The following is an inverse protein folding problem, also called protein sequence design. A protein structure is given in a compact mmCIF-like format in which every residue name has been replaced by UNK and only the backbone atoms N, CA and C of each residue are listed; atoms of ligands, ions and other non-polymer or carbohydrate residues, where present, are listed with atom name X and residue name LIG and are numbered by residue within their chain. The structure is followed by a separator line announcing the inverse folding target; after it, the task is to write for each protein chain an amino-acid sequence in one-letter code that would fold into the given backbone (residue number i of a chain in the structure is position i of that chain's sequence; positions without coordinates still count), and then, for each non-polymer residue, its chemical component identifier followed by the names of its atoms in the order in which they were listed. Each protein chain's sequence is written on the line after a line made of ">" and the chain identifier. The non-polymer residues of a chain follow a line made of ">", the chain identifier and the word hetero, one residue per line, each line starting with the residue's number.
data_IF_741765660150
#
_entry.id   IF_741765660150
#
_cell.length_a   1.000
_cell.length_b   1.000
_cell.length_c   1.000
_cell.angle_alpha   90.00
_cell.angle_beta   90.00
_cell.angle_gamma   90.00
#
_symmetry.space_group_name_H-M   'P 1'
#
loop_
_entity.id
_entity.type
_entity.pdbx_description
1 polymer ?
#
# COMPACT_ATOMS: atom_id res chain seq x y z
N UNK A 1 -49.60 -32.34 -28.55
CA UNK A 1 -49.68 -32.27 -27.10
C UNK A 1 -48.46 -32.00 -26.86
N UNK A 2 -47.95 -31.07 -25.82
CA UNK A 2 -47.08 -30.69 -24.98
C UNK A 2 -45.19 -31.62 -25.24
N UNK A 3 -44.61 -30.99 -25.84
CA UNK A 3 -43.30 -30.45 -24.58
C UNK A 3 -42.81 -31.67 -23.29
N UNK A 4 -41.37 -31.69 -23.89
CA UNK A 4 -39.98 -30.75 -23.77
C UNK A 4 -38.82 -31.36 -23.91
N UNK A 5 -37.80 -30.16 -23.91
CA UNK A 5 -36.76 -30.55 -24.61
C UNK A 5 -35.55 -30.99 -22.79
N UNK A 6 -34.66 -32.00 -23.35
CA UNK A 6 -33.55 -32.06 -22.03
C UNK A 6 -32.98 -30.82 -21.88
N UNK A 7 -32.84 -30.89 -20.61
CA UNK A 7 -31.91 -29.52 -19.91
C UNK A 7 -30.65 -29.30 -20.44
N UNK A 8 -30.69 -28.22 -21.05
CA UNK A 8 -29.11 -27.28 -21.07
C UNK A 8 -28.93 -27.26 -19.38
N UNK A 9 -27.65 -28.49 -19.07
CA UNK A 9 -26.54 -28.07 -18.25
C UNK A 9 -25.60 -26.64 -18.24
N UNK A 10 -26.30 -25.70 -17.66
CA UNK A 10 -25.81 -24.97 -17.28
C UNK A 10 -24.11 -25.42 -16.43
N UNK A 11 -22.91 -25.12 -17.21
CA UNK A 11 -21.86 -25.27 -16.56
C UNK A 11 -21.74 -23.86 -15.93
N UNK A 12 -22.06 -23.80 -14.64
CA UNK A 12 -21.84 -22.17 -14.00
C UNK A 12 -20.54 -23.26 -13.53
N UNK A 13 -19.50 -22.56 -14.25
CA UNK A 13 -18.10 -22.45 -13.90
C UNK A 13 -17.83 -21.03 -12.52
N UNK A 14 -17.84 -21.84 -11.39
CA UNK A 14 -17.79 -21.10 -10.14
C UNK A 14 -15.82 -20.93 -11.11
N UNK A 15 -15.49 -19.63 -11.37
CA UNK A 15 -14.26 -19.17 -11.29
C UNK A 15 -13.36 -18.63 -10.04
N UNK A 16 -13.04 -19.54 -9.15
CA UNK A 16 -12.56 -19.56 -8.01
C UNK A 16 -11.10 -19.12 -8.70
N UNK A 17 -11.31 -17.60 -9.08
CA UNK A 17 -10.00 -16.81 -9.21
C UNK A 17 -8.76 -16.99 -8.12
N UNK A 18 -8.04 -17.94 -7.94
CA UNK A 18 -7.00 -17.72 -7.21
C UNK A 18 -6.35 -16.25 -7.77
N UNK A 19 -6.50 -15.75 -7.04
CA UNK A 19 -5.49 -14.53 -6.73
C UNK A 19 -4.30 -14.86 -6.15
N UNK A 20 -3.22 -15.24 -6.55
CA UNK A 20 -1.78 -15.71 -6.42
C UNK A 20 -1.50 -14.61 -5.61
N UNK A 21 -1.67 -14.90 -4.25
CA UNK A 21 -0.94 -13.86 -3.08
C UNK A 21 0.65 -13.62 -3.57
N UNK A 22 0.94 -13.44 -4.50
CA UNK A 22 2.87 -13.16 -5.03
C UNK A 22 2.55 -11.91 -4.30
N UNK A 23 3.63 -11.62 -3.29
CA UNK A 23 3.99 -10.42 -3.32
C UNK A 23 5.38 -9.28 -4.30
N UNK A 24 4.46 -8.46 -4.86
CA UNK A 24 5.26 -8.06 -5.73
C UNK A 24 7.25 -7.74 -5.06
N UNK A 25 7.42 -7.60 -6.30
CA UNK A 25 8.47 -7.56 -6.04
C UNK A 25 9.33 -6.32 -5.69
N UNK A 26 10.22 -6.38 -4.46
CA UNK A 26 10.38 -5.24 -3.44
C UNK A 26 9.52 -4.96 -2.38
N UNK A 27 8.22 -5.27 -2.35
CA UNK A 27 7.08 -5.07 -1.49
C UNK A 27 7.36 -6.53 -0.47
N UNK A 28 6.52 -5.96 1.19
CA UNK A 28 6.22 -6.94 1.65
C UNK A 28 5.24 -6.86 2.81
N UNK A 29 4.92 -7.82 3.37
CA UNK A 29 3.42 -8.02 4.47
C UNK A 29 4.13 -7.37 6.11
N UNK A 30 3.46 -6.38 5.98
CA UNK A 30 3.26 -6.02 7.70
C UNK A 30 1.67 -5.62 8.50
N UNK A 31 1.94 -5.26 9.72
CA UNK A 31 0.94 -5.00 9.65
C UNK A 31 1.01 -5.74 11.60
N UNK A 32 -0.27 -5.56 12.34
CA UNK A 32 -0.26 -6.31 13.80
C UNK A 32 -1.43 -7.35 13.48
N UNK A 33 -1.87 -7.73 12.67
CA UNK A 33 -2.41 -9.11 12.51
C UNK A 33 -2.73 -9.15 10.46
N UNK A 34 -1.45 -9.62 10.33
CA UNK A 34 -1.50 -9.86 8.37
C UNK A 34 -2.36 -11.43 8.36
N UNK A 35 -2.22 -12.04 9.08
CA UNK A 35 -2.61 -13.58 8.97
C UNK A 35 -4.29 -13.08 8.65
N UNK A 36 -4.94 -12.25 8.90
CA UNK A 36 -6.06 -11.78 9.03
C UNK A 36 -6.54 -10.99 7.61
N UNK A 37 -5.96 -10.96 6.62
CA UNK A 37 -5.57 -10.43 5.52
C UNK A 37 -5.07 -11.41 4.41
N UNK A 38 -5.65 -10.86 3.47
CA UNK A 38 -4.96 -11.54 1.70
C UNK A 38 -4.23 -10.45 1.40
N UNK A 39 -3.17 -10.44 1.12
CA UNK A 39 -2.21 -9.33 0.29
C UNK A 39 -1.45 -9.47 -0.42
N UNK A 40 -1.49 -9.12 -1.72
CA UNK A 40 -0.20 -8.82 -2.65
C UNK A 40 -0.80 -8.30 -4.03
N UNK A 41 -0.15 -9.17 -5.23
CA UNK A 41 -0.68 -8.37 -6.52
C UNK A 41 -2.08 -8.97 -7.13
N UNK A 42 -2.63 -8.23 -7.34
CA UNK A 42 -3.95 -8.47 -8.27
C UNK A 42 -4.28 -8.07 -9.45
N UNK A 43 -3.75 -8.92 -10.86
CA UNK A 43 -3.34 -8.98 -12.16
C UNK A 43 -4.84 -8.68 -13.03
N UNK A 44 -5.91 -8.52 -12.36
CA UNK A 44 -6.98 -7.67 -13.19
C UNK A 44 -7.69 -6.25 -12.67
N UNK A 45 -7.87 -4.96 -13.55
CA UNK A 45 -8.50 -3.82 -13.29
C UNK A 45 -7.80 -3.17 -12.88
N UNK A 46 -6.27 -3.04 -12.34
CA UNK A 46 -5.48 -1.80 -12.29
C UNK A 46 -6.03 -0.69 -12.56
N UNK A 47 -5.61 0.61 -12.28
CA UNK A 47 -5.72 2.03 -12.09
C UNK A 47 -5.81 2.26 -13.72
N UNK A 48 -5.15 2.36 -14.10
CA UNK A 48 -4.44 2.46 -15.67
C UNK A 48 -3.97 1.06 -16.44
N UNK A 49 -3.82 -0.02 -15.57
CA UNK A 49 -2.61 -0.71 -16.20
C UNK A 49 -3.52 -1.99 -15.70
N UNK A 50 -2.90 -3.08 -15.60
CA UNK A 50 -3.61 -5.01 -15.64
C UNK A 50 -3.44 -5.22 -14.22
N UNK A 51 -2.45 -4.73 -13.52
CA UNK A 51 -1.91 -5.23 -12.03
C UNK A 51 -2.19 -4.27 -11.17
N UNK A 52 -2.58 -4.31 -9.77
CA UNK A 52 -2.57 -3.56 -8.63
C UNK A 52 -2.18 -4.22 -7.50
N UNK A 53 -1.81 -3.38 -6.20
CA UNK A 53 -1.70 -4.20 -5.17
C UNK A 53 -2.91 -3.85 -4.49
N UNK A 54 -3.56 -5.02 -3.59
CA UNK A 54 -4.42 -5.65 -2.96
C UNK A 54 -4.20 -6.17 -1.54
N UNK A 55 -4.99 -5.29 -0.60
CA UNK A 55 -5.15 -5.91 0.66
C UNK A 55 -6.59 -6.41 1.08
N UNK A 56 -7.18 -7.25 1.29
CA UNK A 56 -8.42 -7.83 1.62
C UNK A 56 -8.85 -8.56 3.10
N UNK A 57 -9.22 -8.09 3.65
CA UNK A 57 -9.86 -8.92 5.17
C UNK A 57 -10.30 -10.33 4.40
N UNK A 58 -10.20 -11.34 5.36
CA UNK A 58 -10.46 -12.55 5.15
C UNK A 58 -10.92 -13.50 6.08
N UNK A 59 -11.23 -12.39 7.68
CA UNK A 59 -11.71 -13.52 8.39
C UNK A 59 -13.16 -11.97 8.46
N UNK A 60 -14.18 -12.32 9.44
CA UNK A 60 -15.17 -12.08 10.41
C UNK A 60 -15.08 -11.12 11.22
N UNK A 61 -14.03 -11.51 12.02
CA UNK A 61 -13.92 -10.87 13.33
C UNK A 61 -12.41 -10.02 13.48
N UNK A 62 -12.49 -8.27 13.74
CA UNK A 62 -11.31 -7.63 14.06
C UNK A 62 -11.25 -7.05 15.22
N UNK A 63 -10.61 -6.92 15.79
CA UNK A 63 -10.13 -6.38 17.11
C UNK A 63 -9.20 -5.51 17.29
N UNK A 64 -9.44 -3.85 18.12
CA UNK A 64 -8.66 -3.47 18.48
C UNK A 64 -7.94 -2.81 17.11
N UNK A 65 -6.69 -2.35 16.98
CA UNK A 65 -6.00 -2.10 16.07
C UNK A 65 -5.22 -2.91 15.46
N UNK A 66 -6.52 -3.65 14.52
CA UNK A 66 -5.85 -4.67 13.92
C UNK A 66 -5.99 -4.42 12.47
N UNK A 67 -4.80 -4.65 11.75
CA UNK A 67 -4.55 -4.26 10.64
C UNK A 67 -3.26 -4.88 9.71
N UNK A 68 -3.50 -4.99 8.81
CA UNK A 68 -2.60 -5.41 7.52
C UNK A 68 -1.72 -4.15 6.56
N UNK A 69 -0.84 -4.72 6.09
CA UNK A 69 -0.11 -3.47 5.12
C UNK A 69 1.03 -4.36 4.20
N UNK A 70 0.64 -3.76 2.78
CA UNK A 70 1.49 -3.90 1.62
C UNK A 70 2.40 -2.87 1.96
N UNK A 71 3.98 -2.93 2.19
CA UNK A 71 5.10 -2.05 2.24
C UNK A 71 6.49 -1.65 1.21
N UNK A 72 7.04 -1.03 1.13
CA UNK A 72 8.55 -0.99 0.55
C UNK A 72 9.37 -0.06 1.32
N UNK A 73 10.31 -0.84 1.49
CA UNK A 73 11.56 0.30 2.76
C UNK A 73 13.17 0.61 1.45
N UNK A 74 12.88 1.46 1.47
CA UNK A 74 13.92 1.83 0.19
C UNK A 74 15.22 2.97 1.37
N UNK A 75 16.01 3.00 0.89
CA UNK A 75 17.09 4.16 1.33
C UNK A 75 17.04 5.39 1.30
N UNK A 76 16.63 6.06 2.12
CA UNK A 76 16.50 7.93 2.41
C UNK A 76 17.77 8.62 1.42
N UNK A 77 18.49 8.13 0.94
CA UNK A 77 19.82 9.19 0.56
C UNK A 77 19.56 9.72 -0.83
N UNK A 78 18.83 9.42 -1.32
CA UNK A 78 18.46 10.37 -2.70
C UNK A 78 16.96 11.54 -2.01
N UNK A 79 16.83 11.26 -0.69
CA UNK A 79 15.72 12.05 -0.71
C UNK A 79 16.33 13.27 0.95
N UNK A 80 17.59 12.77 1.21
CA UNK A 80 18.04 13.58 2.31
C UNK A 80 17.94 15.23 2.02
N UNK A 81 17.68 16.20 3.15
CA UNK A 81 17.30 17.36 3.16
C UNK A 81 16.03 17.83 2.01
N UNK A 82 15.32 17.04 1.81
CA UNK A 82 14.06 17.52 1.01
C UNK A 82 12.99 17.03 1.75
N UNK A 83 11.83 17.81 1.36
CA UNK A 83 10.28 17.71 1.60
C UNK A 83 9.67 16.48 0.16
N UNK A 84 9.34 15.65 0.29
CA UNK A 84 8.76 14.70 -0.44
C UNK A 84 7.37 15.21 -0.68
N UNK A 85 6.91 14.24 -1.70
CA UNK A 85 5.65 14.52 -1.71
C UNK A 85 5.26 12.94 -2.60
N UNK A 86 4.32 11.84 -2.00
CA UNK A 86 4.08 10.29 -2.18
C UNK A 86 2.46 10.95 -2.64
N UNK A 87 1.98 10.40 -4.11
CA UNK A 87 1.12 10.43 -4.47
C UNK A 87 1.05 8.87 -4.54
N UNK A 88 -0.63 8.42 -5.02
CA UNK A 88 -0.49 7.16 -5.33
C UNK A 88 -2.40 6.81 -5.56
N UNK A 89 -3.02 5.95 -6.25
CA UNK A 89 -4.21 5.95 -6.63
C UNK A 89 -4.61 4.95 -5.83
N UNK A 90 -5.85 5.13 -4.62
CA UNK A 90 -6.67 4.11 -4.29
C UNK A 90 -7.63 4.41 -4.52
N UNK A 91 -8.42 2.60 -4.48
CA UNK A 91 -10.08 2.46 -4.50
C UNK A 91 -9.91 1.19 -3.53
N UNK A 92 -11.70 1.51 -2.69
CA UNK A 92 -12.01 0.80 -1.32
C UNK A 92 -13.50 0.53 -2.11
N UNK A 93 -13.51 -1.17 -1.12
CA UNK A 93 -15.02 -1.54 -1.06
C UNK A 93 -15.35 -2.05 0.18
N UNK A 94 -16.26 -1.81 0.48
CA UNK A 94 -16.94 -1.90 2.37
C UNK A 94 -16.29 -1.51 3.04
N UNK A 95 -15.41 -0.82 3.18
CA UNK A 95 -14.18 -0.27 4.49
C UNK A 95 -14.85 0.09 5.59
N UNK A 96 -14.95 -0.31 6.61
CA UNK A 96 -15.93 -0.32 7.76
C UNK A 96 -15.37 0.73 8.63
N UNK A 97 -13.72 -0.02 8.97
CA UNK A 97 -13.24 0.65 10.07
C UNK A 97 -12.14 1.74 9.48
N UNK A 98 -11.55 1.51 8.38
CA UNK A 98 -10.21 2.93 7.70
C UNK A 98 -9.34 2.18 7.09
N UNK A 99 -8.76 2.52 5.60
CA UNK A 99 -7.78 2.17 5.09
C UNK A 99 -6.83 3.80 4.75
N UNK A 100 -6.09 3.43 4.17
CA UNK A 100 -4.47 5.02 3.89
C UNK A 100 -3.40 4.71 3.12
N UNK A 101 -2.90 5.20 2.48
CA UNK A 101 -1.41 5.34 2.44
C UNK A 101 -0.89 5.34 3.39
N UNK A 102 0.64 4.86 3.70
CA UNK A 102 1.54 4.93 4.71
C UNK A 102 2.17 5.81 4.60
N UNK A 103 3.55 6.70 4.58
CA UNK A 103 4.71 6.88 4.20
C UNK A 103 5.72 7.88 5.84
N UNK A 104 6.67 6.69 5.94
CA UNK A 104 7.26 7.34 7.23
C UNK A 104 8.90 7.37 6.98
N UNK A 105 9.51 7.97 7.44
CA UNK A 105 11.00 8.55 7.65
C UNK A 105 11.88 7.91 8.91
N UNK A 106 12.74 7.05 8.90
CA UNK A 106 13.18 6.75 9.85
C UNK A 106 14.66 7.52 10.36
N UNK A 107 15.14 7.33 11.51
CA UNK A 107 16.38 7.50 11.65
C UNK A 107 16.85 6.13 12.45
N UNK A 108 18.15 5.58 11.96
CA UNK A 108 19.23 5.06 12.32
C UNK A 108 19.24 4.74 13.91
N UNK A 109 19.19 3.29 13.84
CA UNK A 109 18.91 3.11 16.29
C UNK A 109 18.00 4.03 16.51
N UNK A 110 16.85 4.54 15.84
CA UNK A 110 15.58 4.84 16.71
C UNK A 110 14.40 3.79 16.79
N UNK A 111 13.64 3.97 17.23
CA UNK A 111 12.61 2.95 17.33
C UNK A 111 11.21 3.87 16.78
N UNK A 112 11.34 4.57 17.00
CA UNK A 112 10.01 5.66 16.51
C UNK A 112 10.66 6.40 15.27
N UNK A 113 10.12 6.97 14.50
CA UNK A 113 10.10 7.84 12.81
C UNK A 113 10.43 9.08 13.48
N UNK A 114 11.07 9.57 12.19
CA UNK A 114 11.43 10.99 12.51
C UNK A 114 10.46 12.09 11.43
N UNK A 115 9.73 11.38 10.93
CA UNK A 115 8.25 11.95 9.75
C UNK A 115 7.62 10.73 9.66
N UNK A 116 6.33 11.19 9.80
CA UNK A 116 5.67 9.77 9.66
C UNK A 116 3.84 10.68 9.66
N UNK A 117 3.03 9.70 8.45
CA UNK A 117 1.93 9.90 8.10
C UNK A 117 1.24 8.54 7.57
N UNK A 118 -0.06 8.14 8.18
CA UNK A 118 -0.39 7.01 7.70
C UNK A 118 -1.93 7.17 7.24
N UNK A 119 -2.15 8.72 6.60
CA UNK A 119 -3.68 8.74 6.81
C UNK A 119 -4.88 9.10 7.66
N UNK A 120 -4.48 8.25 9.19
CA UNK A 120 -5.61 7.98 10.29
C UNK A 120 -6.77 9.44 10.37
N UNK A 121 -5.97 10.77 9.89
CA UNK A 121 -7.03 11.73 10.05
C UNK A 121 -7.70 12.07 8.93
N UNK A 122 -7.16 11.36 8.11
CA UNK A 122 -8.03 11.56 6.81
C UNK A 122 -8.16 10.39 5.79
N UNK A 123 -9.28 9.26 6.65
CA UNK A 123 -9.48 7.96 6.49
C UNK A 123 -10.36 7.81 5.17
N UNK A 124 -9.40 6.59 4.18
CA UNK A 124 -10.20 6.10 3.00
C UNK A 124 -11.39 5.37 3.80
N UNK A 125 -13.28 5.15 3.70
CA UNK A 125 -13.85 4.60 3.75
C UNK A 125 -14.54 4.18 3.37
N UNK A 126 -15.69 3.27 3.45
CA UNK A 126 -16.68 3.00 2.46
C UNK A 126 -16.27 2.02 1.22
N UNK A 127 -17.22 2.34 0.25
CA UNK A 127 -16.97 2.33 -1.53
C UNK A 127 -16.22 3.85 -1.88
N UNK A 128 -14.79 3.75 -2.63
CA UNK A 128 -14.62 4.21 -3.69
C UNK A 128 -14.36 4.28 -5.23
N UNK A 129 -14.25 4.74 -5.98
CA UNK A 129 -13.28 4.65 -7.13
C UNK A 129 -12.28 5.53 -7.06
N UNK A 130 -11.27 4.80 -8.13
CA UNK A 130 -9.50 5.48 -7.90
C UNK A 130 -9.81 6.40 -7.69
N UNK A 131 -9.08 6.83 -6.77
CA UNK A 131 -8.91 8.49 -6.60
C UNK A 131 -7.58 8.76 -6.13
N UNK A 132 -7.11 9.66 -6.78
CA UNK A 132 -5.67 10.01 -5.71
C UNK A 132 -5.50 10.60 -4.68
N UNK A 133 -4.58 10.19 -4.09
CA UNK A 133 -4.28 10.78 -1.93
C UNK A 133 -2.73 10.62 -2.54
N UNK A 134 -2.59 11.39 -1.21
CA UNK A 134 -1.29 12.37 -1.05
C UNK A 134 -0.52 12.44 0.51
N UNK A 135 1.08 12.30 0.27
CA UNK A 135 1.16 12.42 1.68
C UNK A 135 2.16 13.16 1.61
N UNK A 136 2.75 14.23 2.15
CA UNK A 136 3.70 14.97 2.06
C UNK A 136 4.80 15.35 3.17
N UNK A 137 6.21 14.64 3.55
CA UNK A 137 7.04 14.34 4.86
C UNK A 137 8.38 15.36 4.26
N UNK A 138 9.27 15.91 5.26
CA UNK A 138 10.02 16.39 5.52
C UNK A 138 11.29 15.18 5.48
N UNK A 139 12.52 14.95 4.76
CA UNK A 139 12.92 14.08 5.18
C UNK A 139 14.56 14.85 5.76
N UNK A 140 14.67 14.63 7.07
CA UNK A 140 16.00 15.16 7.80
C UNK A 140 17.35 14.57 6.49
N UNK A 141 18.24 14.99 7.37
CA UNK A 141 19.60 14.94 6.72
C UNK A 141 20.28 13.33 7.34
N UNK A 142 19.48 13.43 8.62
CA UNK A 142 19.84 12.36 9.31
C UNK A 142 18.91 10.97 9.46
N UNK A 143 18.17 11.19 8.42
CA UNK A 143 17.49 10.05 8.30
C UNK A 143 18.17 8.53 7.33
N UNK A 144 17.62 7.68 7.55
CA UNK A 144 18.21 6.39 7.35
C UNK A 144 17.25 5.43 5.99
N UNK A 145 15.91 5.45 6.41
CA UNK A 145 15.50 4.65 5.35
C UNK A 145 14.02 5.52 5.19
N UNK A 146 13.01 5.32 4.24
CA UNK A 146 12.13 5.59 3.80
C UNK A 146 11.37 4.32 3.70
N UNK A 147 9.96 4.13 4.44
CA UNK A 147 8.74 3.41 4.36
C UNK A 147 7.57 3.32 4.12
N UNK A 148 6.75 2.98 2.87
CA UNK A 148 5.76 3.56 2.26
C UNK A 148 4.94 2.16 1.99
N UNK A 149 3.89 2.41 1.64
CA UNK A 149 2.72 1.73 1.50
C UNK A 149 0.94 2.13 1.35
N UNK A 150 0.74 0.82 1.36
CA UNK A 150 -0.82 0.99 1.75
C UNK A 150 -1.46 0.17 3.28
N UNK A 151 -2.07 0.50 3.86
CA UNK A 151 -2.68 -0.36 4.67
C UNK A 151 -4.28 -0.68 4.93
N UNK A 152 -4.71 -1.39 5.20
CA UNK A 152 -6.35 -1.87 5.70
C UNK A 152 -6.32 -2.32 7.50
N UNK A 153 -7.25 -1.47 7.81
CA UNK A 153 -7.76 -1.32 9.13
C UNK A 153 -8.83 -2.30 9.18
N UNK A 154 -9.45 -3.16 9.84
CA UNK A 154 -10.53 -3.57 9.92
C UNK A 154 -11.18 -4.55 8.39
N UNK A 155 -12.56 -4.66 8.37
CA UNK A 155 -13.37 -5.42 7.29
C UNK A 155 -12.86 -4.04 5.78
N UNK A 156 -12.93 -5.00 5.04
CA UNK A 156 -13.11 -4.30 3.80
C UNK A 156 -12.40 -5.05 2.74
N UNK A 157 -11.92 -3.59 1.70
CA UNK A 157 -10.90 -4.35 0.58
C UNK A 157 -9.69 -2.96 0.05
N UNK A 158 -9.26 -2.63 -0.76
CA UNK A 158 -8.21 -1.71 -0.86
C UNK A 158 -7.63 -2.50 -1.93
N UNK A 159 -7.62 -1.37 -2.55
CA UNK A 159 -6.75 -1.75 -4.52
C UNK A 159 -5.79 -0.26 -4.10
N UNK A 160 -4.45 -0.77 -4.33
CA UNK A 160 -3.71 0.60 -4.50
C UNK A 160 -3.15 0.26 -6.18
N UNK A 161 -2.05 1.55 -6.40
CA UNK A 161 -1.76 1.37 -7.91
C UNK A 161 -0.80 2.93 -8.18
N UNK A 162 0.17 3.07 -8.86
CA UNK A 162 0.65 4.42 -9.17
C UNK A 162 0.98 4.86 -8.23
N UNK A 163 2.05 4.32 -7.53
CA UNK A 163 2.76 5.45 -6.55
C UNK A 163 4.24 5.76 -7.21
N UNK A 164 3.60 7.56 -7.00
CA UNK A 164 4.86 8.16 -7.32
C UNK A 164 5.63 9.06 -6.54
N UNK A 165 6.80 9.57 -6.47
CA UNK A 165 7.26 9.95 -5.54
C UNK A 165 7.81 11.45 -5.89
N UNK A 166 7.81 13.01 -5.63
CA UNK A 166 7.84 14.03 -6.26
C UNK A 166 8.98 15.11 -4.87
N UNK A 167 9.73 15.54 -5.43
CA UNK A 167 10.67 16.43 -4.37
C UNK A 167 9.81 17.57 -4.61
N UNK A 168 8.99 18.21 -3.48
CA UNK A 168 8.40 19.39 -3.29
C UNK A 168 8.74 20.59 -2.96
N UNK A 169 10.14 20.72 -2.66
CA UNK A 169 10.79 22.07 -2.16
C UNK A 169 11.90 21.62 -1.04
N UNK A 170 12.53 22.32 -0.25
CA UNK A 170 13.65 22.24 0.80
C UNK A 170 13.01 22.03 1.98
N UNK A 171 13.62 20.87 2.58
CA UNK A 171 13.03 20.25 3.66
C UNK A 171 13.16 21.82 4.73
N UNK A 172 12.13 21.80 5.45
CA UNK A 172 11.82 22.75 6.31
C UNK A 172 12.34 22.79 7.98
N UNK A 173 13.01 21.17 7.96
CA UNK A 173 13.77 20.45 9.10
C UNK A 173 15.12 20.79 8.80
N UNK A 174 16.16 21.55 9.56
CA UNK A 174 17.80 21.10 9.61
C UNK A 174 18.61 20.68 10.84
N UNK A 175 18.77 19.48 10.38
CA UNK A 175 19.98 19.06 11.64
C UNK A 175 21.19 18.43 10.96
N UNK A 176 22.31 18.51 11.82
CA UNK A 176 23.76 18.13 11.17
C UNK A 176 24.24 16.72 10.69
N UNK A 177 25.15 16.30 10.09
CA UNK A 177 26.02 15.60 9.31
C UNK A 177 25.72 13.74 10.20
N UNK A 178 25.72 13.08 9.42
CA UNK A 178 25.69 11.94 9.37
C UNK A 178 26.25 11.00 8.05
N UNK A 179 27.04 10.00 8.08
CA UNK A 179 28.00 9.36 7.25
C UNK A 179 26.83 8.12 6.47
N UNK A 180 26.95 8.14 5.23
CA UNK A 180 26.62 7.17 3.84
C UNK A 180 26.88 5.91 4.30
N UNK A 181 26.18 4.58 4.60
CA UNK A 181 26.02 3.16 4.23
C UNK A 181 25.50 3.00 2.83
N UNK A 182 26.45 2.59 2.04
CA UNK A 182 26.14 1.75 0.42
C UNK A 182 25.36 0.64 0.23
N UNK A 183 24.74 -0.01 1.21
CA UNK A 183 24.59 -0.96 1.14
C UNK A 183 22.74 -1.49 0.80
N UNK A 184 22.06 -0.47 1.01
CA UNK A 184 20.47 -0.45 0.82
C UNK A 184 19.94 -0.14 -0.98
N UNK A 185 19.26 -0.59 -1.01
CA UNK A 185 18.28 -0.16 -2.02
C UNK A 185 17.81 1.42 -2.14
N UNK A 186 18.25 1.75 -3.36
CA UNK A 186 17.81 3.52 -3.41
C UNK A 186 16.72 3.95 -4.23
N UNK A 187 15.95 2.95 -4.92
CA UNK A 187 14.81 3.56 -5.71
C UNK A 187 13.95 2.55 -5.49
N UNK A 188 12.69 2.71 -5.13
CA UNK A 188 11.52 2.20 -5.01
C UNK A 188 11.45 1.16 -7.14
N UNK A 189 10.89 0.27 -6.63
CA UNK A 189 10.66 -1.08 -7.42
C UNK A 189 9.21 -1.59 -7.12
N UNK A 190 8.63 -1.77 -9.03
CA UNK A 190 7.19 -1.82 -9.15
C UNK A 190 6.22 -1.17 -8.35
N UNK A 191 6.48 0.15 -9.07
CA UNK A 191 5.13 0.68 -8.40
C UNK A 191 3.89 0.91 -8.61
N UNK A 192 4.10 0.75 -10.20
CA UNK A 192 2.61 0.46 -10.83
C UNK A 192 1.98 -1.59 -11.29
N UNK A 193 3.00 -2.24 -10.05
CA UNK A 193 2.92 -3.56 -10.07
C UNK A 193 2.72 -4.43 -11.40
N UNK A 194 2.90 -3.75 -12.44
CA UNK A 194 3.09 -4.43 -13.57
C UNK A 194 4.36 -5.42 -14.28
N UNK A 195 5.36 -5.32 -13.05
CA UNK A 195 6.59 -6.25 -13.26
C UNK A 195 6.23 -7.69 -12.85
#
# INVERSE_FOLDING_TARGET
>A
MKNSLPANLLFIGIIVFLCSFLIPKGWRISGSAPDKYELGLFKINGHEGKACGVIRASKKEYFGDEYASLIQTISSQNYLGKRIKMTGYMKSRGVTAWAGFYLRVDKEGSKEPISFDNMHDRPIKNNTNWTQYAIELDVPLNASKITFGALLHGPGQVWFDDINFEEVGPSTIVVTDVMCDTSQKRLPENLGFED
#
